data_IF_362572519918
#
_entry.id   IF_362572519918
#
_cell.length_a   1.000
_cell.length_b   1.000
_cell.length_c   1.000
_cell.angle_alpha   90.00
_cell.angle_beta   90.00
_cell.angle_gamma   90.00
#
_symmetry.space_group_name_H-M   'P 1'
#
loop_
_entity.id
_entity.type
_entity.pdbx_description
1 polymer ?
#
# COMPACT_ATOMS: atom_id res chain seq x y z
N UNK A 1 -2.71 13.22 4.52
CA UNK A 1 -1.44 13.02 3.32
C UNK A 1 -2.03 11.91 2.00
N UNK A 2 -2.34 12.56 0.74
CA UNK A 2 -2.61 11.70 -0.07
C UNK A 2 -2.26 10.41 0.16
N UNK A 3 -2.88 9.52 -0.52
CA UNK A 3 -2.73 7.62 -0.13
C UNK A 3 -1.59 7.24 -1.01
N UNK A 4 -1.01 6.69 -0.25
CA UNK A 4 0.29 5.64 -1.34
C UNK A 4 -0.67 4.76 -2.20
N UNK A 5 0.11 4.90 -3.63
CA UNK A 5 -0.28 3.92 -4.81
C UNK A 5 0.05 2.10 -4.45
N UNK A 6 -0.88 1.95 -4.47
CA UNK A 6 -1.30 -0.14 -3.79
C UNK A 6 -0.88 -0.81 -5.07
N UNK A 7 -0.85 -0.19 -5.87
CA UNK A 7 -0.80 -0.85 -7.47
C UNK A 7 0.59 -1.16 -7.58
N UNK A 8 1.21 -2.16 -9.05
CA UNK A 8 2.30 -2.42 -9.26
C UNK A 8 3.09 -1.46 -9.25
N UNK A 9 2.98 -0.26 -9.65
CA UNK A 9 3.66 1.02 -9.77
C UNK A 9 4.58 1.48 -8.65
N UNK A 10 3.73 1.47 -7.54
CA UNK A 10 3.84 1.72 -6.22
C UNK A 10 4.89 1.13 -5.58
N UNK A 11 5.18 1.28 -4.56
CA UNK A 11 6.58 0.30 -3.74
C UNK A 11 6.05 -0.59 -3.56
N UNK A 12 4.85 -1.34 -3.33
CA UNK A 12 4.25 -2.61 -3.27
C UNK A 12 4.67 -3.83 -4.35
N UNK A 13 4.73 -3.33 -5.47
CA UNK A 13 4.76 -3.86 -6.57
C UNK A 13 6.46 -4.52 -6.79
N UNK A 14 7.56 -3.47 -5.77
CA UNK A 14 8.86 -3.99 -5.42
C UNK A 14 9.56 -4.72 -4.48
N UNK A 15 8.08 -4.92 -3.52
CA UNK A 15 8.12 -5.70 -2.72
C UNK A 15 8.38 -7.15 -2.51
N UNK A 16 8.96 -8.13 -1.80
CA UNK A 16 8.30 -9.39 -2.12
C UNK A 16 7.58 -9.89 -1.13
N UNK A 17 6.45 -11.07 -1.03
CA UNK A 17 5.19 -10.86 -0.05
C UNK A 17 6.39 -11.19 1.51
N UNK A 18 7.50 -11.59 1.49
CA UNK A 18 7.69 -11.63 3.04
C UNK A 18 8.08 -10.37 3.91
N UNK A 19 8.90 -9.44 2.66
CA UNK A 19 8.32 -7.72 2.65
C UNK A 19 7.25 -7.07 2.73
N UNK A 20 6.05 -7.42 2.15
CA UNK A 20 4.69 -7.07 2.44
C UNK A 20 4.39 -7.57 4.10
N UNK A 21 4.82 -9.04 3.97
CA UNK A 21 4.01 -9.77 5.46
C UNK A 21 4.88 -8.93 6.41
N UNK A 22 6.22 -8.60 6.21
CA UNK A 22 6.59 -7.90 7.46
C UNK A 22 6.36 -6.14 7.99
N UNK A 23 5.95 -5.77 6.85
CA UNK A 23 5.16 -4.52 6.71
C UNK A 23 3.85 -4.38 7.52
N UNK A 24 2.95 -5.41 7.06
CA UNK A 24 1.60 -5.34 7.72
C UNK A 24 2.08 -5.73 9.01
N UNK A 25 3.14 -6.60 9.46
CA UNK A 25 3.46 -6.99 11.11
C UNK A 25 4.03 -6.20 11.93
N UNK A 26 4.62 -5.59 11.55
CA UNK A 26 5.79 -4.18 12.07
C UNK A 26 5.12 -3.19 12.37
N UNK A 27 4.62 -2.82 10.72
CA UNK A 27 4.15 -1.52 10.50
C UNK A 27 5.60 -0.41 10.10
N UNK A 28 6.91 -1.48 10.13
CA UNK A 28 8.27 -0.88 9.06
C UNK A 28 8.39 -1.24 7.68
N UNK A 29 8.48 -0.32 6.84
CA UNK A 29 8.50 -1.27 5.81
C UNK A 29 9.93 -1.36 5.07
N UNK A 30 10.18 -1.84 3.87
CA UNK A 30 11.45 -2.52 3.41
C UNK A 30 12.29 -1.56 3.85
N UNK A 31 11.57 -0.36 3.40
CA UNK A 31 13.00 1.41 2.95
C UNK A 31 12.78 1.75 4.35
N UNK A 32 12.74 1.03 5.82
CA UNK A 32 12.63 1.64 7.00
C UNK A 32 11.56 2.73 7.56
N UNK A 33 10.94 2.73 6.76
CA UNK A 33 9.53 4.18 7.14
C UNK A 33 8.81 2.96 7.86
N UNK A 34 8.59 4.06 9.08
CA UNK A 34 7.76 3.68 10.25
C UNK A 34 5.86 3.91 9.84
N UNK A 35 5.07 3.29 9.08
CA UNK A 35 3.69 3.68 9.25
C UNK A 35 3.13 4.28 10.41
N UNK A 36 2.02 5.30 10.31
CA UNK A 36 1.40 6.25 10.56
C UNK A 36 -0.24 5.08 11.36
N UNK A 37 -0.07 4.49 12.14
CA UNK A 37 -1.57 3.84 12.35
C UNK A 37 -3.23 4.34 12.07
N UNK A 38 -3.00 5.62 12.34
CA UNK A 38 -3.93 6.69 12.30
C UNK A 38 -4.34 7.06 10.74
N UNK A 39 -3.28 6.55 9.86
CA UNK A 39 -3.42 6.57 8.20
C UNK A 39 -3.41 5.37 7.64
N UNK A 40 -2.79 4.23 8.18
CA UNK A 40 -2.42 3.30 7.80
C UNK A 40 -3.24 1.88 8.93
N UNK A 41 -4.48 1.51 9.17
CA UNK A 41 -4.54 0.37 10.59
C UNK A 41 -3.69 -0.99 10.18
N UNK A 42 -2.51 -1.07 9.90
CA UNK A 42 -1.54 -1.93 9.85
C UNK A 42 -2.01 -2.95 11.37
N UNK A 43 -1.95 -2.62 12.61
CA UNK A 43 -2.71 -3.02 13.54
C UNK A 43 -3.36 -3.98 13.36
N UNK A 44 -4.80 -3.80 12.75
CA UNK A 44 -6.13 -4.34 12.77
C UNK A 44 -5.38 -5.59 11.48
N UNK A 45 -4.62 -5.15 10.37
CA UNK A 45 -4.46 -6.25 9.44
C UNK A 45 -3.50 -6.97 9.62
N UNK A 46 -2.38 -7.18 10.81
CA UNK A 46 -1.31 -7.74 11.81
C UNK A 46 -2.44 -9.42 11.81
N UNK A 47 -3.40 -9.52 11.95
CA UNK A 47 -4.32 -10.44 12.87
C UNK A 47 -4.64 -11.16 11.62
N UNK A 48 -4.46 -10.71 10.28
CA UNK A 48 -5.28 -11.70 9.00
C UNK A 48 -4.14 -12.57 9.02
N UNK A 49 -4.50 -13.90 8.73
CA UNK A 49 -4.07 -15.11 8.15
C UNK A 49 -2.85 -15.15 6.84
N UNK A 50 -2.18 -16.12 7.02
CA UNK A 50 -0.77 -16.42 6.42
C UNK A 50 -1.57 -16.25 4.94
N UNK A 51 -2.59 -16.54 4.75
CA UNK A 51 -3.41 -17.39 3.42
C UNK A 51 -4.08 -15.93 3.26
N UNK A 52 -4.98 -14.93 3.82
CA UNK A 52 -5.37 -13.75 3.39
C UNK A 52 -4.44 -12.55 2.71
N UNK A 53 -2.95 -12.84 4.23
CA UNK A 53 -2.05 -11.67 3.13
C UNK A 53 -1.56 -12.02 1.94
N UNK A 54 -1.31 -13.68 1.99
CA UNK A 54 -1.12 -14.27 0.33
C UNK A 54 -1.79 -13.69 -0.84
N UNK A 55 -3.42 -13.81 -0.41
CA UNK A 55 -4.39 -13.44 -1.16
C UNK A 55 -4.31 -11.69 -1.83
N UNK A 56 -4.21 -11.21 -0.56
CA UNK A 56 -4.12 -9.58 -0.72
C UNK A 56 -3.09 -9.79 -1.74
N UNK A 57 -1.81 -9.52 -1.30
CA UNK A 57 -0.76 -9.59 -1.73
C UNK A 57 -0.53 -9.63 -3.43
N UNK A 58 -1.33 -10.86 -3.87
CA UNK A 58 -1.23 -11.39 -5.03
C UNK A 58 -2.01 -10.71 -5.68
N UNK A 59 -3.30 -10.00 -4.96
CA UNK A 59 -4.51 -9.38 -5.96
C UNK A 59 -3.67 -7.90 -6.50
N UNK A 60 -3.38 -7.32 -4.94
CA UNK A 60 -2.36 -6.38 -5.31
C UNK A 60 -1.31 -6.43 -6.98
N UNK A 61 -0.81 -7.32 -7.01
CA UNK A 61 0.41 -7.26 -7.89
C UNK A 61 -0.68 -7.64 -9.41
N UNK A 62 -1.92 -8.44 -9.10
CA UNK A 62 -3.02 -8.14 -10.13
C UNK A 62 -2.86 -7.05 -11.28
N UNK A 63 -3.51 -6.26 -10.19
CA UNK A 63 -4.36 -5.18 -10.57
C UNK A 63 -3.42 -4.33 -11.83
N UNK A 64 -4.09 -3.92 -12.63
CA UNK A 64 -3.36 -3.02 -13.74
C UNK A 64 -2.51 -1.78 -12.82
N UNK A 65 -1.22 -1.47 -13.40
CA UNK A 65 -0.44 -0.42 -12.42
C UNK A 65 -1.19 0.95 -12.89
N UNK A 66 -1.58 1.61 -11.80
CA UNK A 66 -2.36 2.77 -11.69
C UNK A 66 -1.03 4.00 -11.74
N UNK A 67 -1.32 5.35 -12.73
CA UNK A 67 -0.54 6.04 -12.78
C UNK A 67 -0.63 7.58 -11.83
N UNK A 68 0.77 7.52 -10.90
CA UNK A 68 0.60 7.93 -9.93
C UNK A 68 -0.21 9.52 -10.32
N UNK A 69 -0.08 10.34 -11.72
CA UNK A 69 -0.38 11.53 -12.07
C UNK A 69 -1.95 11.66 -11.85
N UNK A 70 -2.87 10.55 -12.81
CA UNK A 70 -4.24 10.64 -12.81
C UNK A 70 -5.10 11.29 -11.24
N UNK A 71 -4.24 10.64 -10.39
CA UNK A 71 -4.83 11.08 -9.04
C UNK A 71 -4.59 12.15 -8.65
N UNK A 72 -3.42 12.90 -8.64
CA UNK A 72 -3.08 13.94 -8.13
C UNK A 72 -3.32 15.14 -9.01
N UNK A 73 -3.67 14.86 -10.15
CA UNK A 73 -4.00 15.94 -11.35
C UNK A 73 -5.64 16.11 -10.82
N UNK A 74 -6.42 14.66 -10.60
CA UNK A 74 -7.89 14.96 -10.41
C UNK A 74 -8.24 15.84 -8.92
N UNK A 75 -7.33 15.43 -7.93
CA UNK A 75 -7.23 16.35 -6.81
C UNK A 75 -6.93 17.40 -6.61
N UNK A 76 -5.73 18.16 -7.12
CA UNK A 76 -5.35 19.26 -7.77
C UNK A 76 -6.67 20.59 -8.36
N UNK A 77 -7.69 19.65 -9.72
CA UNK A 77 -8.55 20.63 -10.29
C UNK A 77 -10.11 20.36 -9.23
N UNK A 78 -10.20 19.46 -8.06
CA UNK A 78 -10.88 20.05 -7.40
C UNK A 78 -10.49 20.75 -6.51
N UNK A 79 -9.78 21.02 -6.21
CA UNK A 79 -9.52 21.64 -5.11
C UNK A 79 -9.25 23.53 -5.52
N UNK A 80 -9.10 23.50 -6.90
CA UNK A 80 -8.85 24.73 -7.54
C UNK A 80 -10.53 25.23 -8.29
N UNK A 81 -11.59 25.01 -7.95
CA UNK A 81 -12.85 24.90 -8.10
C UNK A 81 -13.69 24.92 -7.13
#
# INVERSE_FOLDING_TARGET
PPGSNLTPKGNIGKWTYDQFAETLWTGITPEGKELDPKFMPWDALRLMSETEKKALFNYLQSVPPKADAEVLAKYKKKMNK
#
